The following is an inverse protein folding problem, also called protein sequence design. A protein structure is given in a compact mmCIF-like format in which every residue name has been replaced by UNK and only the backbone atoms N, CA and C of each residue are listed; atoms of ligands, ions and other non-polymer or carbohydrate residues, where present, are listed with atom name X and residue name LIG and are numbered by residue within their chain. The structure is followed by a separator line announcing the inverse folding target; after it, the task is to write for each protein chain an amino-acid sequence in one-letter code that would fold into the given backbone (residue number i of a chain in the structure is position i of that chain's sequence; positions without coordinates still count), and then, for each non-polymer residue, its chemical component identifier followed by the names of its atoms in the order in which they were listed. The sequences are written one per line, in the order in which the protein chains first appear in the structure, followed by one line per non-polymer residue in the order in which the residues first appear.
data_IF_585275123036
#
_entry.id   IF_585275123036
#
_cell.length_a   1.000
_cell.length_b   1.000
_cell.length_c   1.000
_cell.angle_alpha   90.00
_cell.angle_beta   90.00
_cell.angle_gamma   90.00
#
_symmetry.space_group_name_H-M   'P 1'
#
loop_
_entity.id
_entity.type
_entity.pdbx_description
1 polymer ?
#
# COMPACT_ATOMS: atom_id res chain seq x y z
N UNK A 1 13.69 9.75 1.44
CA UNK A 1 13.88 9.06 2.97
C UNK A 1 13.33 9.37 4.27
N UNK A 2 12.69 8.82 4.62
CA UNK A 2 12.27 9.35 5.75
C UNK A 2 12.36 8.17 7.31
N UNK A 3 12.81 8.49 8.41
CA UNK A 3 13.09 8.18 9.47
C UNK A 3 11.24 7.68 10.10
N UNK A 4 11.64 6.41 10.23
CA UNK A 4 10.07 5.50 10.76
C UNK A 4 10.88 4.48 12.37
N UNK A 5 10.64 5.14 13.46
CA UNK A 5 11.28 4.20 13.98
C UNK A 5 12.59 3.99 14.23
N UNK A 6 13.20 3.21 14.81
CA UNK A 6 14.45 2.63 14.00
C UNK A 6 14.89 2.30 13.08
N UNK A 7 14.33 2.23 11.89
CA UNK A 7 14.04 2.19 10.36
C UNK A 7 14.75 3.77 9.51
N UNK A 8 14.87 3.22 8.52
CA UNK A 8 15.22 4.23 7.22
C UNK A 8 14.28 3.85 6.23
N UNK A 9 13.10 4.13 5.75
CA UNK A 9 12.28 4.12 4.62
C UNK A 9 12.09 4.87 3.89
N UNK A 10 12.65 4.40 2.51
CA UNK A 10 12.75 5.24 1.12
C UNK A 10 11.27 5.13 0.55
N UNK A 11 10.56 6.10 0.16
CA UNK A 11 9.70 6.38 -0.62
C UNK A 11 9.55 6.87 -1.67
N UNK A 12 8.62 6.75 -2.56
CA UNK A 12 8.68 7.44 -4.27
C UNK A 12 8.40 8.96 -3.89
N UNK A 13 8.39 10.17 -4.50
CA UNK A 13 8.25 11.62 -4.14
C UNK A 13 7.03 11.95 -4.56
N UNK A 14 6.82 12.91 -4.80
CA UNK A 14 5.55 13.91 -5.55
C UNK A 14 4.56 14.02 -5.52
N UNK A 15 4.01 13.74 -6.96
CA UNK A 15 2.78 13.01 -6.82
C UNK A 15 2.32 11.32 -6.78
N UNK A 16 3.07 10.72 -6.02
CA UNK A 16 2.80 9.03 -5.86
C UNK A 16 1.95 9.36 -4.22
N UNK A 17 1.95 7.79 -4.06
CA UNK A 17 1.35 7.28 -2.44
C UNK A 17 2.28 7.48 -1.47
N UNK A 18 4.25 7.49 -1.77
CA UNK A 18 4.83 7.78 -0.48
C UNK A 18 5.12 9.28 0.06
N UNK A 19 4.42 10.76 -0.39
CA UNK A 19 4.41 11.60 0.92
C UNK A 19 3.18 11.24 1.67
N UNK A 20 2.45 10.70 1.14
CA UNK A 20 0.82 10.15 1.99
C UNK A 20 1.34 9.27 3.02
N UNK A 21 1.85 7.97 2.41
CA UNK A 21 2.86 7.44 3.50
C UNK A 21 3.61 7.95 4.44
N UNK A 22 4.68 8.46 4.32
CA UNK A 22 5.01 9.27 5.33
C UNK A 22 4.45 10.36 6.17
N UNK A 23 3.45 10.75 5.69
CA UNK A 23 2.63 11.68 6.67
C UNK A 23 2.18 10.67 7.57
N UNK A 24 1.29 9.05 7.11
CA UNK A 24 0.41 8.29 7.65
C UNK A 24 1.72 7.72 8.93
N UNK A 25 2.79 7.26 8.45
CA UNK A 25 4.03 6.64 9.53
C UNK A 25 4.49 7.61 10.09
N UNK A 26 4.87 8.93 9.90
CA UNK A 26 4.67 10.08 10.96
C UNK A 26 3.60 10.32 12.10
N UNK A 27 2.20 9.75 11.41
CA UNK A 27 1.09 10.35 12.61
C UNK A 27 1.28 9.03 13.37
N UNK A 28 1.55 7.73 12.67
CA UNK A 28 1.47 6.29 13.35
C UNK A 28 2.54 6.19 15.40
N UNK A 29 3.88 6.62 14.71
CA UNK A 29 4.96 7.57 15.41
C UNK A 29 4.46 7.83 16.52
N UNK A 30 3.84 8.55 16.55
CA UNK A 30 3.30 9.78 17.64
C UNK A 30 2.35 9.38 18.46
N UNK A 31 1.37 8.31 17.63
CA UNK A 31 -0.08 7.52 18.43
C UNK A 31 0.18 6.36 18.64
N UNK A 32 1.46 5.76 18.04
CA UNK A 32 0.95 3.93 18.31
C UNK A 32 2.05 4.01 19.37
N UNK A 33 2.27 3.43 21.04
CA UNK A 33 3.20 2.59 21.60
C UNK A 33 2.73 1.25 20.84
N UNK A 34 3.57 0.93 20.52
CA UNK A 34 3.51 -0.92 19.81
C UNK A 34 3.95 -1.69 21.46
N UNK A 35 2.78 -2.45 21.67
CA UNK A 35 2.76 -3.67 22.60
C UNK A 35 3.31 -5.20 21.42
N UNK A 36 2.94 -5.97 22.43
CA UNK A 36 4.14 -7.57 21.73
C UNK A 36 3.61 -7.50 20.42
N UNK A 37 2.04 -7.47 20.33
CA UNK A 37 1.47 -7.45 18.93
C UNK A 37 0.41 -6.63 18.44
N UNK A 38 0.15 -6.71 17.31
CA UNK A 38 -1.01 -5.75 16.80
C UNK A 38 -2.28 -5.77 17.39
N UNK A 39 -2.89 -4.95 18.50
CA UNK A 39 -3.59 -5.20 18.99
C UNK A 39 -5.12 -4.23 18.92
N UNK A 40 -5.94 -4.05 19.43
CA UNK A 40 -7.25 -2.96 18.83
C UNK A 40 -6.75 -1.48 19.13
N UNK A 41 -5.22 -1.08 20.05
CA UNK A 41 -5.32 0.23 20.26
C UNK A 41 -4.36 0.44 18.25
N UNK A 42 -4.09 -0.41 18.72
CA UNK A 42 -2.90 -0.32 16.86
C UNK A 42 -4.01 -0.70 15.32
N UNK A 43 -5.16 -1.31 15.64
CA UNK A 43 -5.95 -1.36 14.63
C UNK A 43 -6.49 0.19 14.29
N UNK A 44 -6.82 0.64 15.67
CA UNK A 44 -7.10 2.23 15.80
C UNK A 44 -6.97 3.01 15.74
N UNK A 45 -5.13 2.62 15.78
CA UNK A 45 -4.42 4.27 15.24
C UNK A 45 -4.32 3.93 13.60
N UNK A 46 -3.98 2.92 13.09
CA UNK A 46 -3.64 2.24 11.66
C UNK A 46 -5.43 3.21 11.12
N UNK A 47 -6.44 3.01 11.28
CA UNK A 47 -7.66 3.64 10.85
C UNK A 47 -7.93 5.21 11.10
N UNK A 48 -7.05 5.61 12.10
CA UNK A 48 -7.13 7.06 12.30
C UNK A 48 -6.00 7.68 11.71
N UNK A 49 -4.70 7.32 11.55
CA UNK A 49 -3.44 7.86 10.62
C UNK A 49 -3.83 8.04 9.17
N UNK A 50 -4.98 6.45 8.77
CA UNK A 50 -4.81 6.81 7.21
C UNK A 50 -6.07 7.45 6.96
N UNK A 51 -7.29 8.24 7.46
CA UNK A 51 -8.24 8.67 7.38
C UNK A 51 -7.69 10.13 7.61
N UNK A 52 -6.61 10.62 8.11
CA UNK A 52 -5.94 11.72 8.28
C UNK A 52 -5.13 12.08 7.38
N UNK A 53 -4.46 11.21 6.84
CA UNK A 53 -3.22 10.94 5.40
C UNK A 53 -4.27 10.87 4.08
N UNK A 54 -5.07 10.67 4.10
CA UNK A 54 -6.06 10.84 3.13
C UNK A 54 -6.84 11.78 3.04
N UNK A 55 -6.80 13.06 4.32
CA UNK A 55 -7.88 13.99 4.45
C UNK A 55 -6.63 15.10 3.96
N UNK A 56 -5.54 14.74 4.21
CA UNK A 56 -4.47 15.45 4.02
C UNK A 56 -4.33 15.46 2.73
N UNK A 57 -4.08 14.31 1.80
CA UNK A 57 -4.18 14.00 0.70
C UNK A 57 -4.75 14.92 -0.28
N UNK A 58 -6.04 14.18 0.11
CA UNK A 58 -7.38 15.03 -1.18
C UNK A 58 -7.51 16.58 -1.23
N UNK A 59 -6.93 17.10 0.42
CA UNK A 59 -7.25 18.64 0.31
C UNK A 59 -5.86 19.59 0.23
N UNK A 60 -5.15 18.87 -0.21
CA UNK A 60 -3.37 18.96 -0.52
C UNK A 60 -2.90 18.75 -1.80
N UNK A 61 -2.88 17.88 -2.29
CA UNK A 61 -2.46 16.86 -3.32
C UNK A 61 -3.16 16.98 -4.34
N UNK A 62 -5.08 16.85 -4.39
CA UNK A 62 -5.43 16.42 -5.30
C UNK A 62 -6.12 14.86 -5.26
N UNK A 63 -7.03 14.33 -5.59
CA UNK A 63 -7.34 12.76 -5.76
C UNK A 63 -8.80 12.91 -5.73
N UNK A 64 -9.43 11.90 -7.03
CA UNK A 64 -10.88 12.46 -7.64
C UNK A 64 -11.73 11.23 -6.45
N UNK A 65 -12.66 12.35 -5.69
CA UNK A 65 -14.11 11.61 -5.07
C UNK A 65 -15.01 10.49 -6.66
N UNK A 66 -14.98 9.17 -6.54
CA UNK A 66 -15.54 8.55 -7.29
C UNK A 66 -15.67 8.05 -9.10
N UNK A 67 -14.31 8.10 -9.14
CA UNK A 67 -13.62 7.33 -10.38
C UNK A 67 -13.42 6.07 -9.62
N UNK A 68 -14.78 4.79 -9.43
CA UNK A 68 -13.96 3.12 -9.11
C UNK A 68 -13.88 2.90 -10.44
N UNK A 69 -12.86 2.89 -10.63
CA UNK A 69 -11.85 1.73 -12.22
C UNK A 69 -11.64 0.97 -11.49
N UNK A 70 -11.93 -0.16 -11.61
CA UNK A 70 -10.71 -1.34 -11.26
C UNK A 70 -9.52 -1.51 -11.88
N UNK A 71 -8.73 -1.33 -10.92
CA UNK A 71 -7.11 -0.58 -11.18
C UNK A 71 -6.43 -2.26 -11.97
N UNK A 72 -5.69 -1.94 -12.62
CA UNK A 72 -4.89 -3.36 -13.35
C UNK A 72 -3.28 -2.77 -13.04
N UNK A 73 -2.81 -2.95 -11.37
CA UNK A 73 -1.57 -2.65 -11.25
C UNK A 73 -1.14 -4.04 -10.59
N UNK A 74 0.55 -4.17 -11.15
CA UNK A 74 1.31 -4.95 -10.98
C UNK A 74 2.45 -4.51 -10.10
N UNK A 75 2.83 -5.06 -8.89
CA UNK A 75 3.94 -4.35 -8.26
C UNK A 75 5.27 -6.08 -8.16
N UNK A 76 6.12 -5.65 -8.64
CA UNK A 76 7.23 -7.01 -7.86
C UNK A 76 8.52 -6.48 -7.10
N UNK A 77 8.65 -6.82 -6.58
CA UNK A 77 10.31 -6.99 -5.67
C UNK A 77 11.25 -7.77 -5.65
N UNK A 78 12.23 -7.60 -6.07
CA UNK A 78 13.28 -8.42 -6.23
C UNK A 78 15.05 -7.97 -5.36
N UNK A 79 15.35 -9.28 -4.84
CA UNK A 79 16.55 -9.31 -4.07
C UNK A 79 17.58 -10.24 -4.33
N UNK A 80 18.96 -9.43 -4.66
CA UNK A 80 20.19 -10.45 -5.05
C UNK A 80 21.18 -11.13 -4.22
N UNK A 81 21.89 -11.56 -4.34
CA UNK A 81 22.92 -12.64 -3.94
C UNK A 81 23.63 -11.88 -2.67
N UNK A 82 23.81 -10.47 -3.69
CA UNK A 82 24.63 -9.47 -2.59
C UNK A 82 23.93 -8.63 -1.77
N UNK A 83 22.13 -8.72 -1.41
CA UNK A 83 21.41 -8.28 -0.84
C UNK A 83 21.01 -6.71 -1.53
N UNK A 84 21.37 -6.16 -2.81
CA UNK A 84 21.00 -4.88 -3.45
C UNK A 84 19.06 -5.47 -4.18
N UNK A 85 18.34 -4.68 -3.47
CA UNK A 85 16.87 -4.48 -3.64
C UNK A 85 16.74 -3.83 -4.15
N UNK A 86 15.74 -4.44 -5.64
CA UNK A 86 14.33 -3.48 -6.10
C UNK A 86 13.21 -3.46 -6.14
N UNK A 87 12.75 -2.49 -6.11
CA UNK A 87 10.59 -2.46 -5.92
C UNK A 87 10.33 -1.77 -7.08
N UNK A 88 9.40 -1.70 -7.76
CA UNK A 88 8.53 -0.83 -8.45
C UNK A 88 7.17 -1.64 -8.85
N UNK A 89 6.27 -0.34 -8.72
CA UNK A 89 4.67 -0.59 -8.81
C UNK A 89 4.93 -0.05 -10.56
N UNK A 90 3.80 -0.79 -11.68
CA UNK A 90 3.28 -0.23 -12.89
C UNK A 90 1.89 -0.93 -12.78
N UNK A 91 1.13 0.01 -14.01
CA UNK A 91 -0.34 0.08 -14.19
C UNK A 91 -0.59 0.57 -14.90
N UNK A 92 -1.48 0.21 -15.87
CA UNK A 92 -2.28 0.47 -17.21
C UNK A 92 -3.17 1.27 -16.24
N UNK A 93 -3.70 1.64 -15.47
CA UNK A 93 -4.77 2.05 -14.47
C UNK A 93 -5.87 0.64 -14.96
N UNK A 94 -6.65 0.77 -16.19
CA UNK A 94 -7.66 -0.63 -16.03
C UNK A 94 -7.01 -1.30 -16.63
N UNK A 95 -7.90 -2.50 -17.01
CA UNK A 95 -7.53 -3.70 -17.21
C UNK A 95 -6.42 -3.79 -18.48
N UNK A 96 -7.23 -3.14 -19.54
CA UNK A 96 -6.61 -3.24 -20.94
C UNK A 96 -6.34 -1.47 -20.98
N UNK A 97 -5.96 -1.06 -20.14
CA UNK A 97 -5.50 0.72 -20.52
C UNK A 97 -6.95 1.59 -20.74
N UNK A 98 -6.12 1.87 -22.12
CA UNK A 98 -7.21 2.76 -23.04
C UNK A 98 -7.70 2.06 -23.84
N UNK A 99 -6.97 0.43 -24.48
CA UNK A 99 -7.29 -0.18 -25.18
C UNK A 99 -6.45 0.04 -26.34
N UNK A 100 -6.25 0.95 -26.42
CA UNK A 100 -5.38 1.48 -27.79
C UNK A 100 -3.84 1.11 -27.84
N UNK A 101 -3.89 0.07 -28.81
CA UNK A 101 -2.35 -0.59 -29.04
C UNK A 101 -1.70 0.41 -29.87
N UNK A 102 -0.21 0.78 -30.06
CA UNK A 102 0.70 1.90 -30.71
C UNK A 102 1.42 0.91 -31.81
N UNK A 103 0.60 0.89 -33.05
CA UNK A 103 0.97 0.11 -34.34
C UNK A 103 2.56 -0.15 -34.53
N UNK A 104 3.12 1.03 -34.17
CA UNK A 104 4.76 0.52 -34.57
C UNK A 104 5.56 -0.26 -33.35
N UNK A 105 5.20 -0.10 -31.91
CA UNK A 105 6.05 -0.60 -30.92
C UNK A 105 4.84 -1.37 -30.05
N UNK A 106 3.48 -2.06 -30.54
CA UNK A 106 2.89 -2.86 -29.93
C UNK A 106 2.48 -2.79 -28.55
N UNK A 107 2.78 -1.50 -27.93
CA UNK A 107 2.47 -1.38 -26.84
C UNK A 107 1.13 -0.97 -26.50
N UNK A 108 0.46 -1.72 -25.61
CA UNK A 108 -1.01 -1.27 -25.00
C UNK A 108 -0.75 -0.25 -24.23
N UNK A 109 -1.23 1.27 -24.33
CA UNK A 109 -1.48 2.38 -23.08
C UNK A 109 -1.99 2.43 -22.26
N UNK A 110 -1.81 2.96 -21.51
CA UNK A 110 -2.62 3.23 -20.16
C UNK A 110 -3.47 4.20 -20.62
N UNK A 111 -4.42 4.32 -19.25
CA UNK A 111 -5.20 5.33 -19.77
C UNK A 111 -5.54 6.13 -18.22
N UNK A 112 -3.87 6.37 -17.70
CA UNK A 112 -4.05 7.36 -16.59
C UNK A 112 -4.47 8.25 -16.54
N UNK A 113 -5.21 9.07 -17.68
CA UNK A 113 -5.82 10.80 -17.04
C UNK A 113 -7.17 10.39 -16.53
N UNK A 114 -7.48 8.96 -16.27
CA UNK A 114 -8.76 9.31 -15.34
C UNK A 114 -8.44 8.80 -14.19
N UNK A 115 -6.68 9.34 -13.46
CA UNK A 115 -6.41 9.89 -11.99
C UNK A 115 -6.55 11.30 -11.78
N UNK A 116 -6.33 11.98 -12.85
CA UNK A 116 -7.13 13.37 -12.72
C UNK A 116 -8.58 13.61 -12.13
N UNK A 117 -8.67 14.73 -11.11
CA UNK A 117 -9.93 15.13 -11.09
C UNK A 117 -10.61 15.90 -12.22
N UNK A 118 -11.89 15.85 -12.54
CA UNK A 118 -12.60 16.25 -13.30
C UNK A 118 -12.97 17.71 -13.41
N UNK A 119 -13.63 17.57 -12.08
CA UNK A 119 -13.53 19.12 -11.63
C UNK A 119 -12.82 20.11 -11.89
N UNK A 120 -12.63 21.79 -12.28
CA UNK A 120 -11.71 22.23 -12.57
C UNK A 120 -11.56 22.96 -11.14
N UNK A 121 -10.23 24.05 -10.94
CA UNK A 121 -9.80 24.59 -10.20
C UNK A 121 -9.50 23.51 -8.51
N UNK A 122 -9.14 22.15 -8.83
CA UNK A 122 -8.72 21.95 -7.59
C UNK A 122 -7.02 21.08 -8.16
N UNK A 123 -6.35 21.32 -7.08
CA UNK A 123 -5.15 20.58 -6.93
C UNK A 123 -4.89 19.26 -8.19
N UNK A 124 -5.10 18.55 -8.30
CA UNK A 124 -5.00 17.55 -9.30
C UNK A 124 -6.19 17.45 -10.59
N UNK A 125 -6.71 18.96 -11.04
CA UNK A 125 -7.39 19.08 -11.90
C UNK A 125 -6.58 18.48 -13.48
N UNK A 126 -7.52 17.87 -14.55
CA UNK A 126 -7.39 17.83 -15.55
C UNK A 126 -6.58 19.30 -16.02
N UNK A 127 -5.31 19.17 -16.82
CA UNK A 127 -4.85 20.14 -17.78
C UNK A 127 -3.80 19.82 -18.46
N UNK A 128 -3.64 21.23 -19.26
CA UNK A 128 -2.26 20.61 -20.35
C UNK A 128 -1.16 20.64 -19.43
N UNK A 129 -0.65 19.43 -19.61
CA UNK A 129 1.20 19.97 -19.29
C UNK A 129 1.13 19.19 -17.92
N UNK A 130 -0.18 19.05 -17.21
CA UNK A 130 0.06 18.27 -15.54
C UNK A 130 0.43 16.69 -15.80
N UNK A 131 1.39 16.28 -15.10
CA UNK A 131 0.67 15.00 -13.99
C UNK A 131 -0.01 14.85 -12.99
N UNK A 132 -0.45 13.52 -13.15
CA UNK A 132 -1.88 13.49 -11.72
C UNK A 132 -0.88 12.56 -10.96
N UNK A 133 -2.18 12.74 -10.11
CA UNK A 133 -1.45 12.23 -8.68
C UNK A 133 -1.56 10.57 -8.97
N UNK A 134 -0.74 10.09 -8.32
CA UNK A 134 -0.68 8.20 -8.36
C UNK A 134 -0.82 7.41 -7.20
N UNK A 135 -1.15 6.42 -7.27
CA UNK A 135 -1.69 5.34 -5.87
C UNK A 135 -0.22 4.33 -5.89
N UNK A 136 0.94 4.48 -6.32
CA UNK A 136 2.43 4.17 -6.62
C UNK A 136 3.06 3.98 -5.29
N UNK A 137 3.30 2.87 -4.43
CA UNK A 137 3.56 3.09 -3.01
C UNK A 137 4.83 2.25 -2.90
N UNK A 138 5.70 1.80 -3.63
CA UNK A 138 7.15 1.02 -3.64
C UNK A 138 7.79 1.62 -2.74
N UNK A 139 8.03 0.67 -1.52
CA UNK A 139 9.02 0.87 -0.40
C UNK A 139 10.17 0.47 -0.22
N UNK A 140 11.33 0.77 -0.05
CA UNK A 140 12.78 0.04 0.63
C UNK A 140 12.76 0.57 1.69
N UNK A 141 12.85 -0.21 2.86
CA UNK A 141 13.29 0.23 4.11
C UNK A 141 14.44 -0.19 4.61
N UNK A 142 15.25 -0.28 5.58
CA UNK A 142 16.38 -0.76 6.32
C UNK A 142 16.55 -0.48 8.21
N UNK A 143 16.56 -1.33 8.93
CA UNK A 143 16.44 -1.49 10.30
C UNK A 143 17.61 -2.51 10.18
N UNK A 144 18.49 -1.91 11.36
CA UNK A 144 19.93 -2.80 11.37
C UNK A 144 20.46 -3.87 10.23
N UNK A 145 20.61 -4.65 10.66
CA UNK A 145 21.24 -5.55 9.49
C UNK A 145 19.71 -6.48 8.46
N UNK A 146 18.29 -5.84 8.37
CA UNK A 146 17.45 -6.36 7.89
C UNK A 146 17.28 -5.23 6.81
N UNK A 147 16.74 -5.80 5.47
CA UNK A 147 16.15 -4.62 4.34
C UNK A 147 15.13 -5.48 3.48
N UNK A 148 14.07 -4.37 3.43
CA UNK A 148 13.30 -5.19 2.96
C UNK A 148 12.31 -3.87 1.62
N UNK A 149 12.20 -4.56 0.90
CA UNK A 149 11.21 -4.16 -0.30
C UNK A 149 9.87 -4.87 -0.61
N UNK A 150 8.66 -3.48 -0.65
CA UNK A 150 7.79 -3.53 -0.09
C UNK A 150 6.66 -2.81 -1.51
N UNK A 151 5.63 -3.53 -1.51
CA UNK A 151 4.33 -2.62 -2.51
C UNK A 151 3.36 -2.99 -2.91
N UNK A 152 2.38 -2.99 -3.28
CA UNK A 152 1.05 -3.68 -3.46
C UNK A 152 0.40 -3.02 -5.62
N UNK A 153 -0.64 -3.68 -5.47
CA UNK A 153 -1.41 -3.78 -6.60
C UNK A 153 -2.79 -3.35 -6.00
N UNK A 154 -3.66 -2.67 -6.36
CA UNK A 154 -4.65 -2.16 -5.54
C UNK A 154 -5.47 -1.06 -5.07
N UNK A 155 -4.95 -0.16 -6.12
CA UNK A 155 -5.17 1.90 -6.59
C UNK A 155 -5.46 2.46 -4.86
N UNK A 156 -5.94 2.96 -4.40
CA UNK A 156 -6.16 3.52 -3.19
C UNK A 156 -5.72 2.54 -2.08
N UNK A 157 -5.92 1.14 -1.95
CA UNK A 157 -5.56 0.46 -1.08
C UNK A 157 -4.74 0.30 -0.81
N UNK A 158 -3.41 0.64 -2.07
CA UNK A 158 -2.34 0.29 -1.87
C UNK A 158 -1.57 0.77 -0.63
N UNK A 159 -1.54 2.03 0.19
CA UNK A 159 -1.49 2.52 0.81
C UNK A 159 -1.58 1.98 2.27
N UNK A 160 -2.32 1.87 2.56
CA UNK A 160 -3.33 0.97 3.81
C UNK A 160 -2.30 -0.10 4.30
N UNK A 161 -2.48 -0.73 3.04
CA UNK A 161 -1.70 -2.46 2.93
C UNK A 161 -0.19 -2.43 3.23
N UNK A 162 0.31 -1.56 2.30
CA UNK A 162 1.76 -0.90 2.86
C UNK A 162 2.24 -0.61 3.94
N UNK A 163 1.37 0.54 4.26
CA UNK A 163 1.58 1.05 5.67
C UNK A 163 1.80 0.23 6.97
N UNK A 164 0.53 -0.72 7.09
CA UNK A 164 0.64 -2.01 7.94
C UNK A 164 1.88 -2.79 8.16
N UNK A 165 1.96 -3.67 6.70
CA UNK A 165 3.23 -4.24 6.56
C UNK A 165 4.69 -3.88 7.04
N UNK A 166 4.78 -3.12 6.87
CA UNK A 166 5.51 -2.10 7.17
C UNK A 166 5.64 -1.70 9.05
N UNK A 167 4.66 -1.31 9.53
CA UNK A 167 4.47 -1.70 11.00
C UNK A 167 4.40 -2.80 11.30
N UNK A 168 3.80 -4.48 10.97
CA UNK A 168 4.72 -5.40 11.30
C UNK A 168 5.48 -5.83 11.27
N UNK A 169 6.50 -5.40 9.93
CA UNK A 169 8.04 -5.54 10.06
C UNK A 169 9.01 -4.83 11.38
N UNK A 170 7.89 -3.47 11.60
CA UNK A 170 9.33 -2.95 12.21
C UNK A 170 8.92 -2.41 13.83
N UNK A 171 7.41 -2.33 13.83
CA UNK A 171 7.39 -2.04 15.35
C UNK A 171 6.82 -3.37 15.90
N UNK A 172 6.52 -4.25 15.16
CA UNK A 172 6.49 -5.65 16.24
C UNK A 172 7.08 -6.67 15.65
N UNK A 173 8.22 -6.96 14.87
CA UNK A 173 9.66 -7.53 14.47
C UNK A 173 9.08 -8.37 14.14
N UNK A 174 7.86 -8.51 13.04
CA UNK A 174 7.22 -9.79 12.56
C UNK A 174 8.51 -10.24 11.12
N UNK A 175 8.26 -12.06 11.24
CA UNK A 175 9.14 -12.21 9.90
C UNK A 175 8.06 -11.89 8.73
N UNK A 176 8.76 -11.54 7.18
CA UNK A 176 7.73 -11.13 6.35
C UNK A 176 6.61 -11.71 5.74
N UNK A 177 6.91 -13.59 5.89
CA UNK A 177 5.82 -13.95 5.48
C UNK A 177 4.66 -14.23 7.15
N UNK A 178 4.80 -14.01 7.92
CA UNK A 178 3.89 -13.76 9.04
C UNK A 178 3.34 -12.54 8.87
N UNK A 179 3.81 -11.73 8.81
CA UNK A 179 3.44 -10.06 8.48
C UNK A 179 2.11 -10.08 7.19
N UNK A 180 2.56 -11.22 5.88
CA UNK A 180 1.50 -11.21 5.14
C UNK A 180 0.27 -11.80 5.47
N UNK A 181 0.58 -12.98 6.41
CA UNK A 181 -0.69 -13.79 7.02
C UNK A 181 -1.38 -12.96 7.80
N UNK A 182 -0.91 -12.25 8.61
CA UNK A 182 -1.62 -10.82 9.36
C UNK A 182 -2.89 -10.44 8.89
N UNK A 183 -4.07 -10.46 9.26
CA UNK A 183 -5.10 -9.58 8.84
C UNK A 183 -5.25 -8.03 8.88
N UNK A 184 -5.20 -7.68 7.92
CA UNK A 184 -5.59 -6.05 8.16
C UNK A 184 -6.67 -5.32 7.66
N UNK A 185 -6.51 -4.31 7.69
CA UNK A 185 -7.87 -3.10 7.48
C UNK A 185 -7.56 -2.29 6.23
N UNK A 186 -8.85 -1.51 6.11
CA UNK A 186 -8.63 -0.73 4.43
C UNK A 186 -9.50 1.28 5.09
N UNK A 187 -8.89 2.37 5.39
CA UNK A 187 -9.23 2.81 5.05
C UNK A 187 -9.36 4.01 4.16
N UNK A 188 -9.08 3.54 2.78
CA UNK A 188 -8.90 4.45 1.68
C UNK A 188 -9.90 5.19 1.15
N UNK A 189 -11.40 4.77 1.63
CA UNK A 189 -12.61 4.89 0.84
C UNK A 189 -13.48 5.54 2.15
N UNK A 190 -13.08 7.57 1.74
CA UNK A 190 -13.64 8.28 3.05
C UNK A 190 -13.91 7.62 4.62
N UNK A 191 -14.92 7.91 4.57
CA UNK A 191 -14.90 7.04 6.71
C UNK A 191 -15.10 6.15 6.70
N UNK A 192 -15.16 5.35 5.61
CA UNK A 192 -15.25 3.72 5.71
C UNK A 192 -13.57 3.48 6.12
N UNK A 193 -14.12 2.50 6.65
CA UNK A 193 -13.07 1.56 7.35
C UNK A 193 -13.29 0.23 7.06
N UNK A 194 -12.88 -0.56 6.46
CA UNK A 194 -12.83 -2.08 5.88
C UNK A 194 -11.99 -3.20 7.24
N UNK A 195 -12.71 -4.09 8.07
CA UNK A 195 -11.84 -5.12 8.36
C UNK A 195 -11.91 -6.40 7.96
N UNK A 196 -10.82 -6.94 7.69
CA UNK A 196 -10.67 -8.31 7.30
C UNK A 196 -11.09 -9.14 8.45
N UNK A 197 -12.16 -10.03 8.49
CA UNK A 197 -13.28 -10.66 9.30
C UNK A 197 -11.93 -12.01 9.86
N UNK A 198 -10.65 -11.91 9.80
CA UNK A 198 -10.11 -12.76 10.26
C UNK A 198 -9.19 -11.91 11.96
N UNK A 199 -9.45 -10.41 12.15
CA UNK A 199 -9.38 -9.97 13.23
C UNK A 199 -9.91 -10.54 14.26
N UNK A 200 -9.23 -10.31 14.98
CA UNK A 200 -10.04 -10.71 16.87
C UNK A 200 -11.09 -9.90 17.01
N UNK A 201 -11.79 -10.48 17.83
CA UNK A 201 -13.04 -9.87 18.12
C UNK A 201 -13.39 -8.02 18.57
N UNK A 202 -12.42 -8.40 19.97
CA UNK A 202 -11.90 -6.97 20.43
C UNK A 202 -11.14 -6.06 19.53
N UNK A 203 -10.57 -6.23 18.41
CA UNK A 203 -10.42 -5.23 17.09
C UNK A 203 -11.75 -5.12 16.81
N UNK A 204 -12.60 -6.16 15.79
CA UNK A 204 -14.01 -5.69 15.54
C UNK A 204 -14.43 -4.63 16.05
N UNK A 205 -14.52 -4.43 17.80
CA UNK A 205 -15.33 -4.08 18.07
C UNK A 205 -14.98 -2.69 19.02
N UNK A 206 -13.87 -2.39 19.27
CA UNK A 206 -12.97 -1.26 19.07
C UNK A 206 -13.27 -0.37 18.03
N UNK A 207 -12.96 -0.95 16.65
CA UNK A 207 -13.11 0.08 14.96
C UNK A 207 -14.47 -0.10 15.01
N UNK A 208 -15.42 -0.88 15.16
CA UNK A 208 -17.15 -0.52 14.80
C UNK A 208 -17.89 0.60 16.39
N UNK A 209 -16.67 0.73 17.33
CA UNK A 209 -17.17 2.02 18.49
C UNK A 209 -16.50 3.44 17.79
N UNK A 210 -15.55 3.27 16.96
CA UNK A 210 -14.68 4.28 16.32
C UNK A 210 -15.08 4.97 15.24
N UNK A 211 -15.61 4.28 14.48
CA UNK A 211 -15.50 4.31 12.64
C UNK A 211 -16.91 3.85 12.10
N UNK A 212 -17.51 4.56 10.89
CA UNK A 212 -18.34 3.20 9.92
C UNK A 212 -17.76 2.34 9.50
N UNK A 213 -17.97 1.28 9.94
CA UNK A 213 -16.87 0.02 10.25
C UNK A 213 -17.93 -1.52 9.20
N UNK A 214 -16.89 -2.10 8.88
CA UNK A 214 -17.38 -3.25 8.43
C UNK A 214 -16.25 -4.19 8.08
N UNK A 215 -16.84 -5.27 8.54
CA UNK A 215 -16.19 -6.67 8.36
C UNK A 215 -16.27 -7.33 7.12
N UNK A 216 -15.22 -7.62 6.63
CA UNK A 216 -15.12 -8.01 5.54
C UNK A 216 -13.91 -9.05 4.81
N UNK A 217 -14.57 -10.36 4.26
CA UNK A 217 -13.34 -11.25 3.75
C UNK A 217 -12.29 -10.78 2.72
N UNK A 218 -11.18 -11.16 3.38
CA UNK A 218 -9.92 -10.65 2.06
C UNK A 218 -10.24 -11.90 1.26
N UNK A 219 -10.68 -11.59 0.04
CA UNK A 219 -10.93 -12.24 -1.18
C UNK A 219 -9.91 -11.78 -2.21
N UNK A 220 -9.52 -12.69 -3.42
CA UNK A 220 -9.40 -12.04 -4.48
C UNK A 220 -10.31 -11.29 -5.77
N UNK A 221 -11.69 -11.60 -5.43
CA UNK A 221 -12.45 -10.69 -6.28
C UNK A 221 -13.95 -10.87 -5.32
N UNK A 222 -14.54 -9.36 -5.30
CA UNK A 222 -14.51 -8.36 -5.79
C UNK A 222 -13.08 -7.53 -4.60
N UNK A 223 -12.40 -7.38 -5.18
CA UNK A 223 -10.72 -6.81 -4.44
C UNK A 223 -11.42 -6.21 -3.01
N UNK A 224 -11.52 -6.09 -2.03
CA UNK A 224 -11.32 -5.41 -0.73
C UNK A 224 -10.17 -5.10 -0.26
N UNK A 225 -9.13 -5.36 -0.55
CA UNK A 225 -8.21 -5.07 -0.19
C UNK A 225 -6.63 -5.13 -0.96
N UNK A 226 -5.55 -3.88 -0.64
CA UNK A 226 -4.66 -4.58 -2.22
C UNK A 226 -4.13 -6.08 -1.63
N UNK A 227 -3.29 -5.96 -2.95
CA UNK A 227 -2.70 -7.22 -3.45
C UNK A 227 -0.81 -6.86 -2.87
N UNK A 228 -0.54 -7.23 -1.73
CA UNK A 228 1.00 -7.27 -1.78
C UNK A 228 1.91 -7.78 -1.82
N UNK A 229 3.23 -7.57 -2.17
CA UNK A 229 4.35 -8.68 -2.20
C UNK A 229 5.41 -7.83 -2.52
N UNK A 230 6.61 -8.88 -1.59
CA UNK A 230 7.82 -8.05 -0.89
C UNK A 230 8.75 -8.94 -0.85
N UNK A 231 10.13 -8.49 -0.95
CA UNK A 231 11.35 -9.41 -0.52
C UNK A 231 11.69 -8.79 1.10
N UNK A 232 12.26 -9.42 1.53
CA UNK A 232 13.29 -9.09 2.89
C UNK A 232 14.28 -10.32 3.02
N UNK A 233 15.44 -9.54 3.15
CA UNK A 233 17.11 -9.85 3.54
C UNK A 233 17.75 -9.50 5.30
N UNK A 234 17.90 -10.59 5.55
CA UNK A 234 18.45 -10.71 7.09
C UNK A 234 19.83 -11.59 7.09
N UNK A 235 20.63 -10.62 7.28
CA UNK A 235 21.82 -11.34 6.74
C UNK A 235 22.04 -11.84 5.89
N UNK A 236 22.54 -12.99 5.38
CA UNK A 236 22.58 -13.74 4.23
C UNK A 236 21.37 -14.27 3.42
N UNK A 237 20.49 -14.41 4.35
CA UNK A 237 19.52 -15.10 3.84
C UNK A 237 17.86 -14.14 2.92
N UNK A 238 17.55 -14.71 1.83
CA UNK A 238 16.39 -13.75 1.27
C UNK A 238 14.94 -14.64 1.38
N UNK A 239 14.10 -13.93 1.62
CA UNK A 239 12.99 -14.29 1.36
C UNK A 239 11.74 -13.37 0.46
N UNK A 240 11.05 -13.63 0.13
CA UNK A 240 10.33 -13.52 -0.37
C UNK A 240 8.52 -14.20 -0.34
N UNK A 241 7.64 -13.02 0.01
CA UNK A 241 5.89 -13.20 0.44
C UNK A 241 5.11 -12.29 -0.75
N UNK A 242 4.00 -13.07 -0.76
CA UNK A 242 2.71 -12.58 -1.60
C UNK A 242 1.68 -12.16 -0.44
N UNK A 243 0.80 -11.61 -1.25
CA UNK A 243 -1.00 -11.66 -1.04
C UNK A 243 -1.38 -13.32 -0.98
N UNK A 244 -1.81 -13.66 -0.01
CA UNK A 244 -2.04 -15.20 0.27
C UNK A 244 -3.23 -15.66 0.22
N UNK A 245 -3.96 -14.69 -0.40
CA UNK A 245 -5.87 -14.62 -1.25
C UNK A 245 -5.33 -14.37 -2.24
N UNK A 246 -3.91 -14.34 -3.33
CA UNK A 246 -4.42 -14.39 -4.59
C UNK A 246 -3.50 -14.87 -5.62
N UNK A 247 -4.67 -15.85 -5.97
CA UNK A 247 -3.71 -16.76 -7.04
C UNK A 247 -3.23 -17.20 -8.02
N UNK A 248 -2.99 -15.56 -8.07
CA UNK A 248 -1.87 -14.93 -9.31
C UNK A 248 -0.26 -14.50 -8.85
N UNK A 249 -0.33 -14.54 -7.26
CA UNK A 249 1.10 -13.51 -6.79
C UNK A 249 1.84 -14.81 -6.15
N UNK A 250 2.87 -14.97 -6.60
CA UNK A 250 3.92 -15.60 -5.92
C UNK A 250 5.13 -15.36 -5.82
N UNK A 251 5.77 -16.45 -4.92
CA UNK A 251 7.56 -15.56 -4.61
C UNK A 251 8.29 -16.63 -4.88
N UNK A 252 9.32 -16.25 -5.94
CA UNK A 252 10.22 -17.35 -6.68
C UNK A 252 11.85 -16.83 -5.91
N UNK A 253 12.37 -18.02 -5.79
CA UNK A 253 13.81 -18.22 -5.75
C UNK A 253 14.53 -18.87 -6.54
N UNK A 254 15.50 -18.47 -7.00
CA UNK A 254 16.61 -19.26 -8.28
C UNK A 254 16.89 -20.03 -6.53
N UNK A 255 17.30 -21.44 -7.45
CA UNK A 255 18.19 -22.51 -6.66
C UNK A 255 19.53 -21.97 -7.24
N UNK A 256 20.03 -22.44 -5.88
CA UNK A 256 21.63 -21.90 -6.14
C UNK A 256 22.40 -23.31 -7.10
#
# INVERSE_FOLDING_TARGET
MIDYREARVAVTPELTGGPTLAYALRALSERLAPSAEPDALAYAAYAQCLQDAYAYRLSRMGDVDGARAPGCTSHFAVVDGEGNIAAATQTLLSIFGSRLTLPESGILMNNGIMWFDPEPDKPNSLGAGKRCLTNYCPVIAERDDVRFGLGASGGRRILPSVMQLLSFLIDYGHGLNEAFHLPRIDASEGDLVLGDILLDEAVHEALHARFNYLRVRRQTLPFKFACPSGVLRSGARNFGATEIASPWADAVAQAG
#
